data_IF_119112093109
#
_entry.id   IF_119112093109
#
_cell.length_a   1.000
_cell.length_b   1.000
_cell.length_c   1.000
_cell.angle_alpha   90.00
_cell.angle_beta   90.00
_cell.angle_gamma   90.00
#
_symmetry.space_group_name_H-M   'P 1'
#
loop_
_entity.id
_entity.type
_entity.pdbx_description
1 polymer ?
#
# COMPACT_ATOMS: atom_id res chain seq x y z
N UNK A 1 8.27 51.35 -7.92
CA UNK A 1 7.82 51.02 -7.66
C UNK A 1 8.26 50.02 -6.54
N UNK A 2 7.58 50.20 -5.33
CA UNK A 2 7.86 48.98 -4.37
C UNK A 2 7.76 47.59 -5.15
N UNK A 3 8.35 46.65 -5.37
CA UNK A 3 8.26 45.68 -5.40
C UNK A 3 7.93 44.46 -4.13
N UNK A 4 6.97 44.64 -4.21
CA UNK A 4 5.91 44.06 -2.69
C UNK A 4 6.83 42.51 -2.63
N UNK A 5 7.80 42.21 -2.37
CA UNK A 5 8.73 41.32 -2.05
C UNK A 5 7.91 40.04 -1.95
N UNK A 6 6.30 39.88 -1.02
CA UNK A 6 5.45 38.73 -0.53
C UNK A 6 5.10 38.23 -1.80
N UNK A 7 5.24 38.92 -3.26
CA UNK A 7 4.48 38.52 -4.07
C UNK A 7 5.36 37.58 -4.84
N UNK A 8 6.54 37.12 -4.54
CA UNK A 8 7.78 36.71 -5.34
C UNK A 8 8.05 35.03 -4.19
N UNK A 9 8.19 35.76 -3.18
CA UNK A 9 8.79 34.61 -1.93
C UNK A 9 7.53 33.80 -1.76
N UNK A 10 6.17 34.29 -1.12
CA UNK A 10 5.36 33.27 -0.92
C UNK A 10 4.96 32.38 -2.27
N UNK A 11 4.66 31.93 -3.30
CA UNK A 11 4.72 31.56 -4.55
C UNK A 11 5.76 30.61 -4.62
N UNK A 12 7.33 31.30 -4.64
CA UNK A 12 8.25 30.48 -4.91
C UNK A 12 8.39 29.30 -3.41
N UNK A 13 8.04 29.75 -2.31
CA UNK A 13 7.42 28.70 -1.43
C UNK A 13 6.64 27.57 -1.63
N UNK A 14 5.16 27.72 -2.32
CA UNK A 14 4.47 26.79 -2.62
C UNK A 14 5.50 25.81 -3.67
N UNK A 15 6.15 26.85 -5.31
CA UNK A 15 6.77 26.03 -5.60
C UNK A 15 7.59 24.53 -5.02
N UNK A 16 8.74 25.30 -3.95
CA UNK A 16 9.59 24.10 -3.25
C UNK A 16 8.65 23.16 -2.55
N UNK A 17 7.66 23.13 -1.84
CA UNK A 17 6.45 22.59 -0.98
C UNK A 17 5.99 21.81 -2.10
N UNK A 18 5.52 21.84 -3.36
CA UNK A 18 5.15 21.25 -4.19
C UNK A 18 5.89 20.29 -5.00
N UNK A 19 7.12 20.55 -5.27
CA UNK A 19 8.09 19.94 -5.99
C UNK A 19 8.63 19.18 -4.77
N UNK A 20 8.93 19.31 -3.78
CA UNK A 20 9.01 18.19 -2.33
C UNK A 20 7.93 17.38 -2.71
N UNK A 21 6.51 17.23 -2.86
CA UNK A 21 5.37 16.51 -2.84
C UNK A 21 5.49 15.50 -3.84
N UNK A 22 6.29 16.17 -4.83
CA UNK A 22 6.32 15.41 -6.31
C UNK A 22 7.68 14.87 -5.77
N UNK A 23 8.95 14.85 -5.41
CA UNK A 23 9.73 14.07 -5.62
C UNK A 23 10.03 13.33 -4.20
N UNK A 24 8.82 13.49 -3.50
CA UNK A 24 8.74 12.30 -2.56
C UNK A 24 7.81 11.03 -2.52
N UNK A 25 6.57 11.30 -3.33
CA UNK A 25 5.58 10.92 -4.26
C UNK A 25 6.49 9.72 -5.30
N UNK A 26 7.43 10.32 -6.08
CA UNK A 26 8.06 9.54 -7.48
C UNK A 26 9.08 8.49 -6.29
N UNK A 27 9.72 8.68 -5.29
CA UNK A 27 11.01 8.10 -4.63
C UNK A 27 10.05 7.26 -3.35
N UNK A 28 9.06 7.71 -2.81
CA UNK A 28 8.67 6.89 -1.10
C UNK A 28 6.60 6.29 -1.85
N UNK A 29 6.45 7.11 -3.10
CA UNK A 29 4.85 6.99 -3.50
C UNK A 29 4.95 4.92 -3.92
N UNK A 30 4.12 4.60 -3.23
CA UNK A 30 3.24 3.45 -3.80
C UNK A 30 2.99 3.82 -5.57
N UNK A 31 3.33 3.12 -6.52
CA UNK A 31 2.92 3.25 -7.84
C UNK A 31 1.89 2.50 -8.37
N UNK A 32 0.87 3.89 -8.40
CA UNK A 32 -0.72 3.84 -8.52
C UNK A 32 -0.92 4.90 -9.03
N UNK A 33 -2.02 4.63 -9.94
CA UNK A 33 -2.78 5.74 -10.36
C UNK A 33 -3.06 7.09 -9.81
N UNK A 34 -3.99 6.51 -8.15
CA UNK A 34 -3.89 7.74 -6.97
C UNK A 34 -2.69 8.49 -7.25
N UNK A 35 -1.10 8.28 -7.12
CA UNK A 35 -0.43 8.84 -6.57
C UNK A 35 -0.03 9.60 -7.71
N UNK A 36 -0.07 8.94 -9.37
CA UNK A 36 0.38 9.63 -10.42
C UNK A 36 -0.52 11.08 -10.88
N UNK A 37 -1.79 10.45 -10.33
CA UNK A 37 -2.89 11.55 -10.22
C UNK A 37 -2.91 12.97 -8.97
N UNK A 38 -2.14 12.68 -8.06
CA UNK A 38 -1.70 13.73 -6.97
C UNK A 38 -0.64 14.43 -7.59
N UNK A 39 0.82 13.83 -8.20
CA UNK A 39 1.47 14.22 -8.43
C UNK A 39 1.59 15.59 -10.00
N UNK A 40 0.15 14.83 -10.69
CA UNK A 40 -0.41 15.76 -11.82
C UNK A 40 -0.74 17.22 -11.02
N UNK A 41 -1.75 16.94 -9.84
CA UNK A 41 -2.04 17.71 -8.87
C UNK A 41 -1.29 19.26 -8.86
N UNK A 42 -0.16 18.72 -8.49
CA UNK A 42 1.53 19.37 -7.62
C UNK A 42 1.90 19.65 -8.76
N UNK A 43 2.36 19.35 -10.19
CA UNK A 43 2.78 19.70 -11.19
C UNK A 43 2.11 20.66 -11.65
N UNK A 44 0.51 20.72 -12.12
CA UNK A 44 -0.46 22.01 -12.60
C UNK A 44 -0.12 23.00 -11.37
N UNK A 45 -0.36 22.47 -10.36
CA UNK A 45 -0.16 23.91 -9.54
C UNK A 45 1.40 24.86 -9.61
N UNK A 46 2.50 23.69 -9.45
CA UNK A 46 3.09 24.55 -9.70
C UNK A 46 3.84 25.36 -11.20
N UNK A 47 2.63 24.73 -12.00
CA UNK A 47 3.09 25.47 -13.62
C UNK A 47 2.24 26.60 -13.21
N UNK A 48 1.20 26.49 -12.50
CA UNK A 48 0.12 27.73 -12.31
C UNK A 48 1.29 28.98 -11.71
N UNK A 49 1.84 28.77 -10.35
CA UNK A 49 2.53 29.61 -9.60
C UNK A 49 3.69 29.90 -10.28
N UNK A 50 4.41 29.51 -11.12
CA UNK A 50 5.32 30.00 -11.99
C UNK A 50 5.25 30.75 -12.75
N UNK A 51 4.55 30.54 -13.80
CA UNK A 51 3.22 31.66 -14.76
C UNK A 51 2.94 33.20 -13.83
N UNK A 52 2.44 32.51 -12.64
CA UNK A 52 2.17 33.86 -11.80
C UNK A 52 3.86 34.95 -11.64
N UNK A 53 4.62 34.11 -11.53
CA UNK A 53 5.42 34.63 -10.93
C UNK A 53 6.31 35.32 -12.19
N UNK A 54 5.95 34.93 -13.41
CA UNK A 54 6.97 35.35 -14.57
C UNK A 54 5.99 36.27 -15.00
N UNK A 55 4.29 36.49 -14.71
CA UNK A 55 3.63 37.29 -15.48
C UNK A 55 3.85 38.19 -14.03
N UNK A 56 4.06 38.43 -12.95
CA UNK A 56 4.42 39.43 -11.51
C UNK A 56 6.04 40.34 -12.29
N UNK A 57 7.20 39.41 -12.70
CA UNK A 57 8.61 39.74 -12.97
C UNK A 57 8.40 40.55 -14.29
N UNK A 58 6.96 40.35 -15.68
CA UNK A 58 7.18 41.22 -16.48
C UNK A 58 7.11 42.12 -17.42
N UNK A 59 8.16 43.18 -17.75
CA UNK A 59 8.56 44.14 -17.94
C UNK A 59 7.58 45.43 -19.28
N UNK A 60 7.37 44.10 -20.13
CA UNK A 60 6.33 44.46 -21.16
C UNK A 60 4.92 43.75 -21.25
N UNK A 61 4.19 43.48 -22.07
CA UNK A 61 3.18 43.16 -22.50
C UNK A 61 3.00 41.84 -23.24
N UNK A 62 4.24 41.16 -23.82
CA UNK A 62 4.88 40.38 -24.53
C UNK A 62 5.60 39.14 -23.46
N UNK A 63 6.47 39.77 -22.69
CA UNK A 63 6.14 38.80 -21.58
C UNK A 63 4.90 38.80 -20.83
N UNK A 64 4.48 39.82 -20.68
CA UNK A 64 2.89 39.26 -19.73
C UNK A 64 1.92 38.33 -20.27
N UNK A 65 2.01 38.45 -21.68
CA UNK A 65 1.30 37.54 -22.18
C UNK A 65 1.65 35.71 -22.00
N UNK A 66 2.82 35.80 -22.58
CA UNK A 66 3.20 34.44 -22.37
C UNK A 66 3.95 33.22 -21.28
N UNK A 67 3.85 34.89 -19.75
CA UNK A 67 4.01 34.07 -18.57
C UNK A 67 2.39 33.72 -18.28
N UNK A 68 1.32 34.70 -19.27
CA UNK A 68 -0.35 34.69 -18.89
C UNK A 68 -0.61 33.37 -19.54
N UNK A 69 -0.24 32.80 -20.50
CA UNK A 69 -0.75 31.77 -21.30
C UNK A 69 -0.04 30.78 -20.53
N UNK A 70 0.89 30.50 -19.74
CA UNK A 70 2.05 29.78 -18.69
C UNK A 70 0.80 29.13 -17.75
N UNK A 71 0.39 30.48 -17.13
CA UNK A 71 -0.49 30.38 -16.06
C UNK A 71 -1.92 29.60 -16.38
N UNK A 72 -2.59 30.21 -17.26
CA UNK A 72 -4.00 29.81 -17.81
C UNK A 72 -4.05 28.70 -18.27
N UNK A 73 -2.63 27.85 -19.06
CA UNK A 73 -3.30 26.25 -18.99
C UNK A 73 -3.19 25.64 -18.23
N UNK A 74 -2.22 26.10 -16.65
CA UNK A 74 -2.17 25.67 -15.85
C UNK A 74 -3.47 25.61 -14.76
N UNK A 75 -4.22 26.87 -15.21
CA UNK A 75 -5.14 27.32 -14.51
C UNK A 75 -6.84 26.35 -14.84
N UNK A 76 -6.79 26.34 -16.39
CA UNK A 76 -7.80 25.50 -16.74
C UNK A 76 -7.93 23.88 -16.98
N UNK A 77 -6.68 23.27 -16.43
CA UNK A 77 -7.02 21.91 -15.73
C UNK A 77 -6.82 21.49 -14.40
N UNK A 78 -6.09 22.38 -13.75
CA UNK A 78 -6.59 22.65 -11.71
C UNK A 78 -7.16 21.88 -11.55
N UNK A 79 -8.66 22.12 -11.62
CA UNK A 79 -10.13 21.69 -11.00
C UNK A 79 -10.12 20.32 -11.36
N UNK A 80 -10.20 19.59 -12.94
CA UNK A 80 -10.49 18.38 -13.39
C UNK A 80 -9.14 17.63 -13.21
N UNK A 81 -7.89 18.54 -12.84
CA UNK A 81 -6.69 17.33 -12.01
C UNK A 81 -7.54 17.04 -10.79
N UNK A 82 -8.19 17.72 -9.47
CA UNK A 82 -8.13 17.39 -8.18
C UNK A 82 -9.22 16.63 -8.70
N UNK A 83 -10.59 16.84 -9.40
CA UNK A 83 -11.57 15.43 -9.47
C UNK A 83 -11.55 14.68 -10.28
N UNK A 84 -10.26 14.27 -10.49
CA UNK A 84 -10.00 12.96 -10.67
C UNK A 84 -9.06 12.35 -9.69
N UNK A 85 -8.25 13.28 -9.51
CA UNK A 85 -7.60 12.48 -8.16
C UNK A 85 -8.85 12.10 -6.82
N UNK A 86 -9.13 12.82 -6.51
CA UNK A 86 -10.88 13.22 -5.72
C UNK A 86 -11.06 11.56 -6.05
N UNK A 87 -11.76 11.22 -7.14
CA UNK A 87 -12.45 9.89 -7.80
C UNK A 87 -11.48 9.26 -7.33
N UNK A 88 -9.95 8.81 -8.24
CA UNK A 88 -8.84 7.86 -7.48
C UNK A 88 -9.20 7.41 -6.36
N UNK A 89 -8.74 8.78 -5.06
CA UNK A 89 -8.27 8.48 -3.75
C UNK A 89 -9.31 7.78 -2.97
N UNK A 90 -11.18 8.07 -3.71
CA UNK A 90 -12.25 7.16 -2.56
C UNK A 90 -12.72 6.31 -3.51
N UNK A 91 -11.46 5.45 -4.69
CA UNK A 91 -12.08 4.39 -5.43
C UNK A 91 -13.14 4.58 -6.30
N UNK A 92 -13.66 5.71 -6.65
CA UNK A 92 -15.02 6.08 -7.63
C UNK A 92 -15.12 5.32 -8.86
N UNK A 93 -13.39 5.55 -9.78
CA UNK A 93 -13.58 5.21 -10.90
C UNK A 93 -13.42 3.89 -11.27
N UNK A 94 -14.10 3.14 -11.90
CA UNK A 94 -14.20 2.06 -12.36
C UNK A 94 -13.61 1.82 -14.14
N UNK A 95 -13.24 2.88 -14.55
CA UNK A 95 -12.32 2.78 -16.29
C UNK A 95 -11.95 4.05 -16.06
N UNK A 96 -10.65 3.96 -15.89
CA UNK A 96 -9.54 5.39 -16.41
C UNK A 96 -9.63 6.26 -16.99
N UNK A 97 -9.75 5.46 -18.25
CA UNK A 97 -10.01 6.28 -19.74
C UNK A 97 -11.08 6.93 -19.89
N UNK A 98 -11.80 6.00 -19.11
CA UNK A 98 -13.07 6.81 -19.78
C UNK A 98 -13.40 7.94 -19.24
N UNK A 99 -13.00 7.87 -17.86
CA UNK A 99 -13.16 9.19 -16.36
C UNK A 99 -12.41 10.07 -17.11
N UNK A 100 -10.79 9.81 -17.58
CA UNK A 100 -10.13 11.26 -17.99
C UNK A 100 -10.36 11.71 -19.22
N UNK A 101 -10.86 10.49 -19.70
CA UNK A 101 -11.58 11.58 -21.14
C UNK A 101 -12.67 12.82 -20.98
N UNK A 102 -13.34 12.63 -20.21
CA UNK A 102 -14.81 12.68 -20.14
C UNK A 102 -14.53 14.09 -19.31
N UNK A 103 -13.08 14.18 -18.28
CA UNK A 103 -13.60 15.26 -17.83
C UNK A 103 -12.12 16.05 -17.91
N UNK A 104 -11.15 15.67 -18.98
CA UNK A 104 -10.31 16.26 -19.58
C UNK A 104 -10.55 17.27 -20.82
N UNK A 105 -11.62 16.70 -21.62
CA UNK A 105 -11.74 17.30 -22.74
C UNK A 105 -12.41 18.74 -22.98
N UNK A 106 -13.03 18.89 -21.93
CA UNK A 106 -13.52 20.48 -21.71
C UNK A 106 -12.64 21.63 -21.36
N UNK A 107 -11.52 21.21 -20.08
CA UNK A 107 -10.02 21.69 -19.82
C UNK A 107 -9.40 21.82 -21.25
N UNK A 108 -9.35 21.01 -21.84
CA UNK A 108 -8.25 21.18 -23.04
C UNK A 108 -9.23 22.28 -23.88
N UNK A 109 -10.48 22.18 -24.65
CA UNK A 109 -11.04 23.05 -25.01
C UNK A 109 -11.06 24.67 -24.11
N UNK A 110 -10.98 24.41 -22.93
CA UNK A 110 -10.84 25.93 -22.56
C UNK A 110 -9.24 26.60 -23.09
N UNK A 111 -8.24 25.20 -22.65
CA UNK A 111 -6.94 25.54 -22.75
C UNK A 111 -6.48 26.56 -23.81
N UNK A 112 -7.03 25.29 -25.40
CA UNK A 112 -6.79 26.23 -26.92
C UNK A 112 -7.29 27.66 -26.89
N UNK A 113 -8.87 27.59 -26.03
CA UNK A 113 -9.26 29.18 -26.33
C UNK A 113 -8.32 29.75 -25.70
N UNK A 114 -7.81 29.92 -24.88
CA UNK A 114 -6.40 30.87 -24.29
C UNK A 114 -5.61 30.93 -24.85
N UNK A 115 -5.22 29.58 -25.69
CA UNK A 115 -3.69 29.61 -26.49
C UNK A 115 -4.43 30.58 -28.29
N UNK A 116 -5.63 30.58 -28.35
CA UNK A 116 -5.94 30.89 -29.71
C UNK A 116 -6.61 32.35 -29.29
N UNK A 117 -6.19 33.27 -27.98
CA UNK A 117 -7.33 34.14 -28.04
C UNK A 117 -6.91 35.32 -28.57
N UNK A 118 -5.75 35.57 -29.17
CA UNK A 118 -5.59 36.71 -29.69
C UNK A 118 -6.29 36.47 -31.43
N UNK A 119 -7.47 35.96 -31.80
CA UNK A 119 -8.21 35.47 -32.91
C UNK A 119 -9.32 35.91 -32.63
N UNK A 120 -9.70 35.38 -31.40
CA UNK A 120 -11.39 36.04 -30.99
C UNK A 120 -11.69 36.58 -29.79
N UNK A 121 -10.52 36.63 -29.15
CA UNK A 121 -11.16 37.48 -28.04
C UNK A 121 -12.71 37.47 -26.78
N UNK A 122 -12.54 35.83 -26.84
CA UNK A 122 -13.45 35.44 -26.15
C UNK A 122 -13.16 35.10 -25.09
N UNK A 123 -11.89 34.48 -24.41
CA UNK A 123 -11.43 34.26 -23.19
C UNK A 123 -11.08 35.40 -22.19
N UNK A 124 -9.98 36.25 -23.01
CA UNK A 124 -10.00 37.31 -22.40
C UNK A 124 -10.44 38.65 -23.84
N UNK A 125 -11.18 39.52 -22.94
CA UNK A 125 -12.28 40.60 -23.95
C UNK A 125 -11.23 41.61 -24.30
N UNK A 126 -10.23 41.98 -23.48
CA UNK A 126 -9.36 43.09 -23.00
C UNK A 126 -8.24 42.60 -22.71
N UNK A 127 -7.17 42.50 -22.61
CA UNK A 127 -5.31 42.46 -22.30
C UNK A 127 -5.06 43.15 -22.63
N UNK A 128 -4.05 43.71 -21.35
CA UNK A 128 -3.21 44.88 -21.91
C UNK A 128 -1.95 44.54 -20.28
N UNK A 129 -1.37 45.68 -20.06
CA UNK A 129 -0.20 45.48 -19.40
C UNK A 129 -0.81 45.77 -17.72
N UNK A 130 -1.78 46.64 -17.99
CA UNK A 130 -2.45 47.06 -16.54
C UNK A 130 -3.65 46.35 -16.48
N UNK A 131 -4.23 46.09 -17.33
CA UNK A 131 -5.57 45.48 -17.10
C UNK A 131 -5.89 44.16 -17.63
N UNK A 132 -6.65 43.82 -17.25
CA UNK A 132 -7.59 42.15 -18.30
C UNK A 132 -8.64 42.28 -17.41
N UNK A 133 -9.74 41.88 -19.14
CA UNK A 133 -11.37 41.88 -18.96
C UNK A 133 -11.47 40.67 -19.46
N UNK A 134 -12.78 39.59 -18.47
CA UNK A 134 -12.91 38.29 -18.70
C UNK A 134 -13.38 38.14 -19.82
N UNK A 135 -13.49 37.25 -20.66
CA UNK A 135 -14.61 37.08 -22.03
C UNK A 135 -15.85 36.15 -21.39
N UNK A 136 -17.06 35.44 -22.44
CA UNK A 136 -18.14 34.94 -21.93
C UNK A 136 -17.16 32.96 -21.38
N UNK A 137 -16.08 33.08 -22.40
CA UNK A 137 -15.55 31.73 -22.26
C UNK A 137 -14.45 31.46 -20.91
N UNK A 138 -13.98 33.05 -20.17
CA UNK A 138 -13.79 32.47 -18.70
C UNK A 138 -14.91 32.23 -18.18
N UNK A 139 -15.71 32.76 -17.80
CA UNK A 139 -16.66 32.47 -17.29
C UNK A 139 -17.69 30.82 -17.19
N UNK A 140 -17.40 30.64 -18.76
CA UNK A 140 -18.03 29.11 -18.92
C UNK A 140 -16.99 28.24 -18.02
N UNK A 141 -15.25 28.55 -18.21
CA UNK A 141 -14.50 27.63 -17.54
C UNK A 141 -14.60 28.13 -16.19
N UNK A 142 -15.16 28.76 -15.63
CA UNK A 142 -15.02 28.58 -14.24
C UNK A 142 -16.14 28.40 -13.34
N UNK A 143 -17.64 28.56 -14.46
CA UNK A 143 -18.65 27.35 -13.70
C UNK A 143 -18.27 25.99 -13.62
N UNK A 144 -17.37 25.38 -14.84
CA UNK A 144 -16.76 24.11 -14.86
C UNK A 144 -15.94 23.50 -14.04
N UNK A 145 -14.71 24.41 -13.86
CA UNK A 145 -14.15 24.82 -12.64
C UNK A 145 -14.74 24.44 -11.50
N UNK A 146 -15.42 25.33 -11.26
CA UNK A 146 -15.86 25.74 -9.79
C UNK A 146 -16.97 24.22 -9.14
N UNK A 147 -17.91 23.69 -10.21
CA UNK A 147 -18.19 22.36 -10.60
C UNK A 147 -17.70 21.43 -9.90
N UNK A 148 -16.08 21.27 -10.30
CA UNK A 148 -15.12 20.26 -10.55
C UNK A 148 -14.92 20.51 -8.95
N UNK A 149 -14.59 21.09 -8.07
CA UNK A 149 -14.03 21.75 -7.22
C UNK A 149 -14.87 21.02 -6.04
N UNK A 150 -16.20 22.00 -6.38
CA UNK A 150 -17.25 22.05 -5.50
C UNK A 150 -17.67 19.82 -5.33
N UNK A 151 -17.71 19.23 -6.23
CA UNK A 151 -17.81 17.85 -6.60
C UNK A 151 -17.11 17.19 -5.73
N UNK A 152 -15.46 18.11 -5.78
CA UNK A 152 -14.49 17.09 -5.33
C UNK A 152 -14.54 17.23 -3.44
N UNK A 153 -15.02 18.82 -2.96
CA UNK A 153 -15.32 18.75 -1.59
C UNK A 153 -15.69 17.59 -1.20
N UNK A 154 -17.26 17.85 -2.10
CA UNK A 154 -18.49 16.73 -1.26
C UNK A 154 -18.30 16.20 -1.28
N UNK A 155 -17.59 14.94 -2.56
CA UNK A 155 -17.15 13.62 -2.88
C UNK A 155 -16.31 13.36 -1.12
N UNK A 156 -15.29 13.94 -0.84
CA UNK A 156 -14.52 14.42 0.09
C UNK A 156 -15.27 13.99 1.38
N UNK A 157 -16.06 15.40 1.62
CA UNK A 157 -16.68 15.11 2.63
C UNK A 157 -17.72 13.81 3.36
N UNK A 158 -18.48 13.40 2.27
CA UNK A 158 -19.22 12.34 2.13
C UNK A 158 -18.87 11.60 2.22
N UNK A 159 -17.32 11.26 1.71
CA UNK A 159 -16.45 10.13 2.46
C UNK A 159 -16.02 10.13 3.89
N UNK A 160 -15.87 11.58 3.95
CA UNK A 160 -14.99 11.46 5.60
C UNK A 160 -16.44 11.06 6.58
N UNK A 161 -17.47 10.60 6.35
CA UNK A 161 -18.54 10.60 7.35
C UNK A 161 -18.87 8.77 7.43
N UNK A 162 -18.47 8.09 5.89
CA UNK A 162 -19.10 6.90 5.83
C UNK A 162 -17.77 6.18 6.39
N UNK A 163 -16.17 6.38 6.24
CA UNK A 163 -14.74 6.52 6.80
C UNK A 163 -15.06 5.77 8.07
N UNK A 164 -14.38 4.98 9.15
CA UNK A 164 -13.78 4.96 10.44
C UNK A 164 -12.85 6.03 11.16
N UNK A 165 -12.87 6.31 12.08
CA UNK A 165 -13.21 7.83 12.89
C UNK A 165 -11.87 7.94 12.54
N UNK A 166 -10.66 6.62 12.00
CA UNK A 166 -9.08 7.23 12.41
C UNK A 166 -8.74 7.36 10.82
N UNK A 167 -9.62 7.56 9.83
CA UNK A 167 -9.30 7.66 8.84
C UNK A 167 -9.76 9.03 8.09
N UNK A 168 -11.24 9.64 8.83
CA UNK A 168 -11.78 11.07 8.50
C UNK A 168 -11.19 11.96 8.24
N UNK A 169 -9.84 12.04 9.37
CA UNK A 169 -8.88 13.56 9.23
C UNK A 169 -8.00 13.90 7.93
N UNK A 170 -8.61 12.31 7.11
CA UNK A 170 -7.37 12.32 6.34
C UNK A 170 -8.22 13.35 4.79
N UNK A 171 -9.53 12.82 5.11
CA UNK A 171 -10.51 13.19 3.79
C UNK A 171 -10.90 14.37 3.95
N UNK A 172 -11.20 14.99 5.80
CA UNK A 172 -11.16 16.43 6.23
C UNK A 172 -10.41 17.89 5.40
N UNK A 173 -8.89 17.05 5.79
CA UNK A 173 -7.57 17.60 5.66
C UNK A 173 -7.48 18.08 4.09
N UNK A 174 -7.74 16.75 2.66
CA UNK A 174 -8.11 17.26 1.70
C UNK A 174 -8.70 17.90 1.28
N UNK A 175 -10.09 18.21 1.80
CA UNK A 175 -11.17 18.80 1.63
C UNK A 175 -10.54 20.13 1.68
N UNK A 176 -10.41 20.59 3.01
CA UNK A 176 -10.00 21.94 3.40
C UNK A 176 -8.45 22.84 2.57
N UNK A 177 -7.76 21.59 2.31
CA UNK A 177 -6.62 22.03 1.27
C UNK A 177 -7.04 22.28 -0.19
N UNK A 178 -8.26 22.01 -0.43
CA UNK A 178 -8.93 22.44 -2.28
C UNK A 178 -9.94 23.42 -1.33
N UNK A 179 -10.56 23.58 -0.29
CA UNK A 179 -11.42 24.69 -0.07
C UNK A 179 -10.84 26.20 0.13
N UNK A 180 -9.69 25.95 0.74
CA UNK A 180 -8.86 27.35 0.86
C UNK A 180 -8.49 28.22 -0.11
N UNK A 181 -7.94 27.48 -1.35
CA UNK A 181 -7.38 28.48 -2.41
C UNK A 181 -9.00 28.73 -2.98
N UNK A 182 -9.67 27.79 -3.25
CA UNK A 182 -10.89 27.99 -4.10
C UNK A 182 -11.48 29.18 -3.17
N UNK A 183 -11.68 29.82 -2.36
CA UNK A 183 -12.65 31.05 -1.75
C UNK A 183 -11.76 32.40 -2.05
N UNK A 184 -10.27 31.84 -1.55
CA UNK A 184 -9.67 32.95 -2.50
C UNK A 184 -9.39 33.54 -3.78
N UNK A 185 -9.68 32.44 -4.70
CA UNK A 185 -9.75 32.49 -5.38
C UNK A 185 -10.72 33.17 -6.38
N UNK A 186 -12.13 32.98 -5.82
CA UNK A 186 -13.67 33.50 -6.26
C UNK A 186 -13.56 35.00 -5.67
N UNK A 187 -12.66 34.88 -3.94
CA UNK A 187 -12.56 36.59 -3.76
C UNK A 187 -12.25 37.43 -4.61
N UNK A 188 -11.09 36.74 -5.49
CA UNK A 188 -10.29 37.05 -6.51
C UNK A 188 -11.27 37.81 -7.75
N UNK A 189 -11.40 36.38 -8.20
CA UNK A 189 -12.13 36.49 -9.69
C UNK A 189 -13.25 37.65 -9.77
N UNK A 190 -13.71 37.50 -8.24
CA UNK A 190 -15.46 38.58 -7.59
C UNK A 190 -15.00 40.18 -7.75
N UNK A 191 -13.61 40.39 -7.67
CA UNK A 191 -13.03 42.06 -7.28
C UNK A 191 -13.35 41.98 -6.23
N UNK A 192 -13.80 41.35 -5.05
CA UNK A 192 -13.84 41.55 -3.77
C UNK A 192 -12.87 42.43 -2.95
N UNK A 193 -11.68 41.41 -3.12
CA UNK A 193 -10.61 41.28 -3.20
C UNK A 193 -9.99 42.20 -3.95
N UNK A 194 -9.54 43.60 -4.04
CA UNK A 194 -9.24 44.59 -5.29
C UNK A 194 -7.99 44.52 -5.40
N UNK A 195 -6.85 43.54 -5.44
CA UNK A 195 -5.60 43.41 -4.62
C UNK A 195 -5.09 43.52 -5.96
N UNK A 196 -3.71 43.82 -6.16
CA UNK A 196 -3.32 44.43 -8.04
C UNK A 196 -2.34 43.02 -8.13
N UNK A 197 -2.75 41.70 -7.60
CA UNK A 197 -2.51 40.36 -8.01
C UNK A 197 -3.05 39.36 -7.43
N UNK A 198 -3.15 38.38 -8.25
CA UNK A 198 -3.45 37.04 -7.64
C UNK A 198 -3.02 36.70 -6.78
N UNK A 199 -3.89 36.21 -5.33
CA UNK A 199 -3.56 35.58 -4.39
C UNK A 199 -3.55 34.26 -4.05
N UNK A 200 -4.06 33.72 -5.41
CA UNK A 200 -4.48 32.36 -5.06
C UNK A 200 -3.09 31.18 -4.89
N UNK A 201 -2.07 31.52 -6.20
CA UNK A 201 -0.64 30.88 -5.36
C UNK A 201 -0.04 31.07 -4.13
N UNK A 202 -0.52 31.89 -3.03
CA UNK A 202 0.12 32.17 -1.83
C UNK A 202 -1.17 31.35 -1.02
N UNK A 203 -2.28 30.79 -1.36
CA UNK A 203 -3.24 30.05 -0.53
C UNK A 203 -2.56 28.44 -1.04
N UNK A 204 -1.85 27.97 -1.85
CA UNK A 204 -1.16 26.81 -2.58
C UNK A 204 -0.06 26.38 -1.56
N UNK A 205 0.29 27.66 -0.61
CA UNK A 205 1.42 27.25 0.13
C UNK A 205 1.05 26.43 1.61
N UNK A 206 -0.58 26.90 2.03
CA UNK A 206 -1.35 26.46 3.46
C UNK A 206 -1.73 25.17 2.87
N UNK A 207 -2.14 25.50 1.28
CA UNK A 207 -2.91 23.85 0.54
C UNK A 207 -1.73 22.49 0.79
N UNK A 208 -0.35 23.32 0.34
CA UNK A 208 0.56 22.37 0.19
C UNK A 208 1.01 21.94 2.06
N UNK A 209 0.83 23.01 2.32
CA UNK A 209 1.83 22.28 4.31
C UNK A 209 0.22 21.62 4.58
N UNK A 210 -1.02 22.19 4.37
CA UNK A 210 -1.95 20.39 4.59
C UNK A 210 -1.58 19.47 4.11
N UNK A 211 -1.70 19.33 2.71
CA UNK A 211 -1.48 18.07 1.92
C UNK A 211 0.11 17.51 2.57
N UNK A 212 1.15 17.82 2.96
CA UNK A 212 2.36 17.48 3.82
C UNK A 212 1.67 17.10 5.48
N UNK A 213 0.87 17.91 5.95
CA UNK A 213 0.15 17.03 7.11
C UNK A 213 -0.44 15.51 6.80
N UNK A 214 -1.15 15.65 5.92
CA UNK A 214 -1.75 14.39 5.70
C UNK A 214 -1.05 13.62 5.31
N UNK A 215 -0.37 13.98 4.47
CA UNK A 215 0.53 12.70 3.69
C UNK A 215 1.18 12.21 5.04
N UNK A 216 2.21 12.80 5.18
CA UNK A 216 3.29 12.51 6.51
C UNK A 216 2.21 11.75 7.95
N UNK A 217 1.38 12.76 8.76
CA UNK A 217 1.02 12.48 9.92
C UNK A 217 0.23 11.51 10.06
N UNK A 218 -0.59 11.36 8.36
CA UNK A 218 -2.10 10.70 8.28
C UNK A 218 -1.71 9.23 7.67
N UNK A 219 -0.57 9.91 6.43
CA UNK A 219 -0.21 8.55 5.82
C UNK A 219 -1.34 8.02 4.68
N UNK A 220 -2.12 9.67 4.42
CA UNK A 220 -3.44 8.95 3.22
C UNK A 220 -3.06 8.60 2.00
N UNK A 221 -1.45 8.62 1.67
CA UNK A 221 -1.42 7.70 0.43
C UNK A 221 -1.06 6.27 0.47
N UNK A 222 -1.31 5.73 1.60
CA UNK A 222 -0.46 4.47 2.23
C UNK A 222 0.79 4.32 1.81
N UNK A 223 1.49 5.32 1.97
CA UNK A 223 2.84 5.30 1.80
C UNK A 223 3.81 4.24 3.15
N UNK A 224 3.52 3.17 2.61
CA UNK A 224 4.05 1.81 3.64
C UNK A 224 5.33 1.95 3.50
N UNK A 225 6.54 2.03 3.77
CA UNK A 225 7.79 1.39 3.31
C UNK A 225 8.14 0.32 2.13
N UNK A 226 8.28 0.30 1.12
CA UNK A 226 8.33 -0.56 -0.14
C UNK A 226 8.28 -1.36 0.00
N UNK A 227 9.85 -1.32 1.28
CA UNK A 227 10.69 -2.45 1.74
C UNK A 227 10.25 -3.60 2.23
N UNK A 228 9.28 -3.28 3.57
CA UNK A 228 8.26 -4.07 4.06
C UNK A 228 7.70 -5.36 3.21
N UNK A 229 6.96 -4.58 2.36
CA UNK A 229 6.17 -5.74 1.29
C UNK A 229 6.50 -6.16 0.35
N UNK A 230 8.03 -5.79 0.24
CA UNK A 230 9.01 -6.42 -0.88
C UNK A 230 9.49 -7.76 -0.32
N UNK A 231 10.62 -7.90 1.24
CA UNK A 231 10.76 -8.38 2.23
C UNK A 231 9.64 -9.43 2.60
N UNK A 232 8.57 -9.15 2.61
CA UNK A 232 6.85 -10.25 2.99
C UNK A 232 6.83 -10.80 1.89
N UNK A 233 6.88 -10.69 0.50
CA UNK A 233 6.76 -11.14 -0.66
C UNK A 233 8.01 -12.09 -1.37
N UNK A 234 8.84 -11.44 -0.75
CA UNK A 234 10.37 -12.71 -1.17
C UNK A 234 10.32 -13.97 -0.32
N UNK A 235 9.33 -14.00 1.21
CA UNK A 235 9.27 -14.88 1.76
C UNK A 235 8.36 -15.71 1.67
N UNK A 236 9.16 -17.18 1.67
CA UNK A 236 8.24 -18.57 0.87
C UNK A 236 7.31 -19.13 1.36
N UNK A 237 7.40 -18.24 3.15
CA UNK A 237 6.19 -18.53 4.28
C UNK A 237 4.66 -18.10 3.96
N UNK A 238 3.64 -18.43 3.75
CA UNK A 238 2.05 -17.91 3.52
C UNK A 238 1.85 -16.40 4.75
N UNK A 239 1.78 -15.72 4.21
CA UNK A 239 1.59 -14.81 5.76
C UNK A 239 -0.04 -14.01 5.18
N UNK A 240 -0.12 -13.57 6.18
CA UNK A 240 -1.74 -12.87 6.01
C UNK A 240 -1.82 -11.99 7.51
N UNK A 241 -2.03 -11.08 7.01
CA UNK A 241 -2.37 -9.98 8.17
C UNK A 241 -3.85 -9.29 8.04
N UNK A 242 -4.30 -9.27 9.24
CA UNK A 242 -5.49 -8.83 10.27
C UNK A 242 -5.32 -7.96 11.15
N UNK A 243 -6.76 -7.03 10.60
CA UNK A 243 -6.58 -5.97 11.68
C UNK A 243 -7.40 -6.74 13.39
N UNK A 244 -8.15 -5.42 13.97
CA UNK A 244 -8.71 -5.60 15.06
C UNK A 244 -9.71 -6.26 15.05
N UNK A 245 -10.38 -6.39 13.70
CA UNK A 245 -11.69 -6.39 13.47
C UNK A 245 -11.80 -7.98 12.47
N UNK A 246 -10.40 -8.51 12.84
CA UNK A 246 -10.42 -9.85 12.02
C UNK A 246 -10.60 -9.60 10.71
N UNK A 247 -10.47 -8.31 9.94
CA UNK A 247 -10.14 -8.30 8.60
C UNK A 247 -9.16 -8.46 7.57
N UNK A 248 -8.65 -9.11 6.51
CA UNK A 248 -7.34 -9.44 6.15
C UNK A 248 -7.03 -8.16 5.54
N UNK A 249 -5.81 -7.35 5.39
CA UNK A 249 -5.44 -5.98 5.12
C UNK A 249 -3.82 -6.49 4.28
N UNK A 250 -3.61 -7.44 4.83
CA UNK A 250 -2.60 -8.25 3.56
C UNK A 250 -2.63 -9.34 3.58
N UNK A 251 -1.70 -10.05 2.53
CA UNK A 251 -1.46 -11.12 2.21
C UNK A 251 -0.40 -11.15 1.16
N UNK A 252 0.71 -12.28 1.49
CA UNK A 252 2.20 -11.98 0.38
C UNK A 252 1.71 -12.67 -0.99
N UNK A 253 2.79 -12.70 -1.78
CA UNK A 253 2.74 -13.53 -3.00
C UNK A 253 2.85 -15.19 -2.43
N UNK A 254 3.07 -15.30 -1.28
CA UNK A 254 3.28 -16.84 -1.56
C UNK A 254 1.70 -17.20 -0.89
N UNK A 255 1.11 -16.83 -0.04
CA UNK A 255 -0.15 -17.01 0.09
C UNK A 255 -1.00 -16.86 -1.28
N UNK A 256 -0.79 -16.12 -2.56
CA UNK A 256 -1.39 -16.31 -3.72
C UNK A 256 -0.95 -17.33 -4.46
N UNK A 257 0.21 -17.99 -3.92
CA UNK A 257 0.67 -19.86 -5.12
C UNK A 257 0.04 -20.58 -4.00
N UNK A 258 -0.79 -20.25 -2.95
CA UNK A 258 -0.61 -21.39 -1.99
C UNK A 258 -2.71 -21.45 -2.60
N UNK A 259 -3.50 -19.96 -2.73
CA UNK A 259 -4.76 -20.32 -3.11
C UNK A 259 -5.45 -19.02 -3.71
N UNK A 260 -4.87 -19.54 -4.97
CA UNK A 260 -4.70 -18.46 -6.55
C UNK A 260 -5.86 -18.27 -6.59
N UNK A 261 -7.37 -18.78 -6.31
CA UNK A 261 -8.63 -18.33 -6.71
C UNK A 261 -9.03 -18.00 -5.63
N UNK A 262 -8.65 -17.54 -4.20
CA UNK A 262 -8.83 -16.44 -3.20
C UNK A 262 -8.79 -15.42 -3.27
N UNK A 263 -9.55 -14.45 -3.21
CA UNK A 263 -9.61 -12.64 -3.67
C UNK A 263 -9.93 -12.37 -2.21
N UNK A 264 -8.62 -11.75 -1.25
CA UNK A 264 -8.91 -11.35 -0.34
C UNK A 264 -9.83 -9.82 -0.40
N UNK A 265 -9.40 -9.00 -1.07
CA UNK A 265 -10.21 -7.80 -1.41
C UNK A 265 -11.84 -7.96 -1.96
N UNK A 266 -12.11 -9.17 -2.32
CA UNK A 266 -13.91 -9.26 -1.90
C UNK A 266 -14.35 -10.10 -1.24
N UNK A 267 -13.58 -11.11 -0.06
CA UNK A 267 -13.48 -11.35 1.24
C UNK A 267 -12.34 -10.97 2.27
N UNK A 268 -12.64 -10.33 2.50
CA UNK A 268 -11.82 -9.83 3.37
C UNK A 268 -11.87 -9.79 4.91
N UNK A 269 -12.34 -11.12 4.85
CA UNK A 269 -12.24 -11.85 6.65
C UNK A 269 -12.25 -12.85 6.90
N UNK A 270 -11.44 -13.32 7.60
CA UNK A 270 -10.39 -14.70 8.18
C UNK A 270 -11.73 -15.40 8.53
N UNK A 271 -12.95 -15.67 8.61
CA UNK A 271 -14.09 -16.11 8.64
C UNK A 271 -14.34 -17.05 7.02
N UNK A 272 -14.36 -16.14 6.22
CA UNK A 272 -14.52 -16.16 4.73
C UNK A 272 -13.57 -17.25 4.38
N UNK A 273 -12.21 -16.90 4.78
CA UNK A 273 -10.78 -17.43 4.51
C UNK A 273 -10.97 -19.41 4.69
N UNK A 274 -11.64 -19.15 6.01
CA UNK A 274 -11.74 -20.21 6.97
C UNK A 274 -12.72 -21.23 6.42
N UNK A 275 -13.84 -20.83 5.78
CA UNK A 275 -14.70 -21.75 5.05
C UNK A 275 -14.51 -21.76 3.19
N UNK A 276 -14.19 -20.81 2.91
CA UNK A 276 -13.24 -20.93 1.78
C UNK A 276 -12.18 -22.30 1.99
N UNK A 277 -11.20 -22.18 2.73
CA UNK A 277 -10.12 -23.09 2.76
C UNK A 277 -10.55 -24.60 3.40
N UNK A 278 -11.37 -24.69 3.88
CA UNK A 278 -12.21 -25.92 4.60
C UNK A 278 -12.77 -26.56 3.28
N UNK A 279 -13.74 -25.93 2.40
CA UNK A 279 -14.10 -26.69 1.20
C UNK A 279 -13.31 -26.96 0.32
N UNK A 280 -11.98 -26.49 0.48
CA UNK A 280 -11.03 -26.98 -0.49
C UNK A 280 -9.94 -28.03 -0.01
N UNK A 281 -9.76 -28.26 1.13
CA UNK A 281 -8.88 -28.97 1.41
C UNK A 281 -9.00 -30.20 2.60
N UNK A 282 -9.02 -31.28 2.90
CA UNK A 282 -9.30 -32.27 3.58
C UNK A 282 -8.57 -32.29 4.81
N UNK A 283 -9.44 -31.68 6.07
CA UNK A 283 -9.33 -31.60 7.17
C UNK A 283 -9.59 -32.05 8.31
N UNK A 284 -8.75 -33.11 9.31
CA UNK A 284 -8.87 -34.14 10.10
C UNK A 284 -9.80 -33.62 11.21
N UNK A 285 -10.80 -34.19 11.97
CA UNK A 285 -11.89 -33.82 12.62
C UNK A 285 -11.12 -33.36 13.74
N UNK A 286 -9.94 -33.66 14.25
CA UNK A 286 -8.87 -32.70 14.97
C UNK A 286 -8.09 -31.68 15.10
N UNK A 287 -7.68 -31.75 13.44
CA UNK A 287 -7.03 -30.49 13.39
C UNK A 287 -8.10 -29.28 12.83
N UNK A 288 -9.43 -29.55 12.96
CA UNK A 288 -10.67 -28.61 12.15
C UNK A 288 -10.62 -27.75 13.67
N UNK A 289 -10.44 -28.12 14.93
CA UNK A 289 -10.40 -27.36 16.37
C UNK A 289 -9.14 -26.87 16.50
N UNK A 290 -8.14 -27.10 15.86
CA UNK A 290 -6.81 -26.34 15.88
C UNK A 290 -6.82 -24.73 14.79
N UNK A 291 -7.84 -25.00 13.60
CA UNK A 291 -7.88 -23.82 12.83
C UNK A 291 -8.84 -23.27 13.93
N UNK A 292 -9.64 -23.40 14.63
CA UNK A 292 -10.73 -22.50 15.52
C UNK A 292 -10.06 -21.70 16.10
N UNK A 293 -9.15 -22.20 17.07
CA UNK A 293 -7.90 -21.76 17.79
C UNK A 293 -7.40 -20.32 17.00
N UNK A 294 -6.46 -20.67 15.98
CA UNK A 294 -5.85 -20.15 15.21
C UNK A 294 -6.60 -18.89 14.90
N UNK A 295 -7.96 -18.83 14.83
CA UNK A 295 -8.67 -18.01 14.08
C UNK A 295 -9.03 -16.98 15.57
N UNK A 296 -9.54 -17.54 16.40
CA UNK A 296 -9.92 -17.00 17.41
C UNK A 296 -9.06 -16.29 18.87
N UNK A 297 -7.65 -16.90 18.06
CA UNK A 297 -6.87 -16.21 18.91
C UNK A 297 -6.34 -14.93 19.04
N UNK A 298 -6.33 -13.91 19.72
CA UNK A 298 -6.46 -12.24 19.94
C UNK A 298 -5.31 -11.57 20.67
N UNK A 299 -4.96 -12.87 21.61
CA UNK A 299 -4.16 -11.74 22.95
C UNK A 299 -2.77 -12.24 23.09
N UNK A 300 -2.51 -13.24 22.63
CA UNK A 300 -1.56 -14.11 22.68
C UNK A 300 -0.63 -15.00 21.83
N UNK A 301 0.57 -14.92 21.69
CA UNK A 301 1.31 -15.52 20.43
C UNK A 301 0.81 -16.88 20.58
N UNK A 302 0.31 -17.67 19.27
CA UNK A 302 0.01 -18.65 19.60
C UNK A 302 0.61 -19.44 18.34
N UNK A 303 1.38 -21.02 18.59
CA UNK A 303 2.30 -21.53 17.43
C UNK A 303 1.70 -23.02 17.55
N UNK A 304 0.90 -23.26 16.49
CA UNK A 304 -0.08 -24.88 16.35
C UNK A 304 0.61 -25.46 14.96
N UNK A 305 0.16 -26.82 14.66
CA UNK A 305 0.49 -27.66 13.49
C UNK A 305 -0.58 -28.34 13.08
N UNK A 306 -0.82 -27.47 11.84
CA UNK A 306 -1.86 -27.84 11.01
C UNK A 306 -2.27 -28.41 9.70
N UNK A 307 -2.27 -30.10 9.75
CA UNK A 307 -2.21 -30.96 8.53
C UNK A 307 -3.89 -30.66 7.85
N UNK A 308 -3.45 -30.85 6.75
CA UNK A 308 -4.52 -31.27 5.84
C UNK A 308 -3.84 -32.11 4.37
N UNK A 309 -4.95 -32.11 3.66
CA UNK A 309 -4.76 -33.29 1.80
C UNK A 309 -5.71 -32.22 1.13
N UNK A 310 -4.47 -32.02 0.40
CA UNK A 310 -5.27 -31.07 -0.61
C UNK A 310 -6.02 -32.26 -1.70
N UNK A 311 -7.29 -32.04 -2.43
CA UNK A 311 -7.79 -33.19 -3.06
C UNK A 311 -7.62 -34.03 -4.35
N UNK A 312 -5.97 -33.19 -5.09
CA UNK A 312 -5.69 -33.72 -5.70
C UNK A 312 -4.44 -33.95 -5.53
N UNK A 313 -4.01 -33.87 -4.51
CA UNK A 313 -2.63 -34.35 -3.97
C UNK A 313 -2.71 -36.04 -2.63
N UNK A 314 -2.04 -36.99 -3.28
CA UNK A 314 -2.17 -38.10 -2.06
C UNK A 314 -0.65 -37.75 -0.95
N UNK A 315 -0.96 -36.89 -0.33
CA UNK A 315 -0.23 -36.65 0.54
C UNK A 315 -0.42 -35.88 1.69
N UNK A 316 -0.17 -35.86 2.93
CA UNK A 316 -0.63 -34.90 4.15
C UNK A 316 0.44 -34.18 3.70
N UNK A 317 -0.03 -32.69 3.96
CA UNK A 317 0.63 -31.27 3.99
C UNK A 317 0.58 -30.78 5.66
N UNK A 318 1.99 -30.42 6.13
CA UNK A 318 1.74 -30.26 7.62
C UNK A 318 2.34 -28.70 7.74
N UNK A 319 1.59 -27.82 8.33
CA UNK A 319 2.15 -26.10 7.95
C UNK A 319 2.17 -25.99 9.78
N UNK A 320 3.90 -25.44 10.17
CA UNK A 320 3.42 -24.68 11.66
C UNK A 320 2.83 -23.59 11.35
N UNK A 321 1.77 -22.95 12.13
CA UNK A 321 0.65 -21.60 11.90
C UNK A 321 0.97 -21.07 13.45
N UNK A 322 1.65 -19.76 13.13
CA UNK A 322 2.39 -18.50 13.86
C UNK A 322 1.07 -17.73 13.99
N UNK A 323 0.66 -17.31 15.09
CA UNK A 323 -0.44 -16.19 15.24
C UNK A 323 0.33 -15.43 16.53
N UNK A 324 0.62 -14.05 15.54
CA UNK A 324 1.63 -12.98 16.31
C UNK A 324 0.64 -11.74 16.34
N UNK A 325 0.31 -11.83 17.98
CA UNK A 325 -0.43 -10.36 17.83
C UNK A 325 -0.08 -9.00 17.59
N UNK A 326 0.02 -7.94 17.59
CA UNK A 326 0.44 -6.55 17.10
C UNK A 326 -0.20 -5.67 17.84
N UNK A 327 0.70 -5.03 18.96
CA UNK A 327 -0.15 -4.01 20.03
C UNK A 327 0.55 -2.78 19.08
N UNK A 328 -0.18 -1.51 19.45
CA UNK A 328 0.35 -0.13 19.01
C UNK A 328 0.26 0.37 20.54
N UNK A 329 1.12 1.16 21.31
CA UNK A 329 0.84 1.46 22.37
C UNK A 329 0.24 0.94 23.58
N UNK A 330 0.16 -0.36 23.66
CA UNK A 330 -0.75 -0.75 24.83
C UNK A 330 -1.84 -1.93 23.76
N UNK A 331 -2.21 -0.83 22.64
CA UNK A 331 -3.48 -0.87 22.42
C UNK A 331 -3.29 -1.98 21.32
N UNK A 332 -4.47 -3.31 21.42
CA UNK A 332 -4.36 -4.30 20.33
C UNK A 332 -4.79 -3.75 18.69
N UNK A 333 -4.01 -3.77 17.81
CA UNK A 333 -4.35 -3.29 16.38
C UNK A 333 -4.48 -4.14 15.36
N UNK A 334 -4.31 -5.29 15.59
CA UNK A 334 -4.53 -6.62 14.69
C UNK A 334 -3.57 -7.98 15.22
N UNK A 335 -3.28 -8.82 14.03
CA UNK A 335 -2.31 -9.92 14.24
C UNK A 335 -2.13 -10.23 13.07
N UNK A 336 -1.13 -11.25 13.32
CA UNK A 336 -0.24 -11.73 11.56
C UNK A 336 -0.16 -13.16 12.05
N UNK A 337 -0.73 -13.79 10.87
CA UNK A 337 -0.79 -15.40 10.70
C UNK A 337 0.03 -15.57 9.86
N UNK A 338 1.42 -16.74 10.04
CA UNK A 338 2.39 -17.30 9.19
C UNK A 338 2.03 -18.60 9.23
N UNK A 339 1.73 -18.84 7.95
CA UNK A 339 2.35 -20.64 7.76
C UNK A 339 3.29 -21.04 7.02
N UNK A 340 4.00 -22.16 8.02
CA UNK A 340 5.60 -22.27 7.46
C UNK A 340 5.38 -23.63 7.30
N UNK A 341 5.48 -24.62 5.87
CA UNK A 341 5.32 -25.86 5.28
C UNK A 341 6.70 -26.52 6.32
N UNK A 342 6.36 -27.15 6.80
CA UNK A 342 7.17 -28.05 7.38
C UNK A 342 7.27 -29.91 7.12
N UNK A 343 6.38 -30.16 5.84
CA UNK A 343 6.00 -31.05 5.64
C UNK A 343 7.52 -32.12 5.71
N UNK A 344 8.38 -31.47 4.41
CA UNK A 344 9.61 -32.14 4.29
C UNK A 344 10.53 -31.93 5.21
N UNK A 345 10.29 -31.35 6.23
CA UNK A 345 11.55 -30.97 7.81
C UNK A 345 10.69 -32.05 8.50
N UNK A 346 9.67 -32.57 8.86
CA UNK A 346 8.94 -33.86 9.40
C UNK A 346 9.36 -34.94 8.68
N UNK A 347 9.04 -34.65 7.50
CA UNK A 347 9.23 -36.37 7.12
C UNK A 347 10.91 -36.80 7.51
N UNK A 348 11.94 -35.55 7.01
CA UNK A 348 12.75 -36.05 7.19
C UNK A 348 13.55 -36.49 8.73
N UNK A 349 13.10 -35.64 9.63
CA UNK A 349 12.82 -36.03 10.88
C UNK A 349 12.13 -37.15 11.09
N UNK A 350 11.24 -37.77 11.09
CA UNK A 350 10.59 -38.94 11.28
C UNK A 350 11.78 -40.12 10.43
N UNK A 351 11.89 -39.95 9.30
CA UNK A 351 13.51 -40.80 8.31
C UNK A 351 14.20 -41.22 9.18
N UNK A 352 14.75 -40.05 9.88
CA UNK A 352 15.83 -40.07 10.78
C UNK A 352 15.63 -41.00 12.25
N UNK A 353 14.28 -40.42 12.80
CA UNK A 353 14.00 -41.70 14.06
C UNK A 353 14.31 -42.81 13.54
N UNK A 354 13.43 -43.26 12.62
CA UNK A 354 13.02 -44.66 12.16
C UNK A 354 14.38 -44.91 12.19
N UNK A 355 15.71 -44.37 11.24
CA UNK A 355 17.10 -44.73 10.95
C UNK A 355 17.46 -45.30 12.74
N UNK A 356 17.22 -44.14 13.17
CA UNK A 356 17.79 -44.58 14.84
C UNK A 356 17.37 -45.42 15.23
N UNK A 357 16.04 -45.71 15.31
CA UNK A 357 15.38 -47.06 16.07
C UNK A 357 16.14 -48.55 15.78
N UNK A 358 16.47 -48.32 14.07
CA UNK A 358 16.72 -49.90 13.01
C UNK A 358 18.61 -49.91 13.74
N UNK A 359 18.79 -48.58 14.07
CA UNK A 359 20.85 -48.96 14.59
C UNK A 359 20.30 -48.94 15.60
N UNK A 360 19.77 -48.91 16.65
CA UNK A 360 20.02 -49.10 17.97
C UNK A 360 19.31 -50.97 18.28
N UNK A 361 18.52 -50.84 17.27
CA UNK A 361 18.13 -52.38 17.25
C UNK A 361 18.91 -53.28 16.36
N UNK A 362 19.97 -52.65 15.63
CA UNK A 362 20.81 -53.78 15.47
C UNK A 362 22.40 -54.07 16.42
N UNK A 363 22.81 -53.12 16.92
CA UNK A 363 23.63 -52.51 17.65
C UNK A 363 22.69 -53.85 18.95
N UNK A 364 21.65 -53.88 19.60
CA UNK A 364 21.43 -54.69 20.49
C UNK A 364 21.12 -56.21 20.05
N UNK A 365 20.93 -56.82 18.82
CA UNK A 365 21.32 -58.06 18.37
C UNK A 365 22.91 -58.57 17.98
N UNK A 366 23.80 -57.07 17.64
CA UNK A 366 25.29 -57.38 17.87
C UNK A 366 25.74 -57.79 19.33
N UNK A 367 25.54 -57.45 20.29
CA UNK A 367 25.79 -56.66 21.44
C UNK A 367 25.29 -58.70 21.96
N UNK A 368 24.14 -59.21 21.80
CA UNK A 368 23.45 -60.69 22.25
C UNK A 368 24.15 -61.39 21.05
N UNK A 369 24.29 -61.33 20.08
CA UNK A 369 25.01 -62.15 19.42
C UNK A 369 26.79 -62.68 19.77
N UNK A 370 27.56 -61.30 20.30
CA UNK A 370 28.14 -61.66 20.65
C UNK A 370 28.50 -62.05 22.16
N UNK A 371 27.49 -61.74 22.92
CA UNK A 371 27.35 -62.19 24.11
C UNK A 371 27.24 -64.05 23.80
N UNK A 372 26.56 -64.19 23.20
CA UNK A 372 25.83 -66.02 22.89
C UNK A 372 27.75 -66.21 21.99
N UNK A 373 28.63 -65.87 21.55
CA UNK A 373 29.76 -65.92 21.12
C UNK A 373 30.57 -66.43 22.03
N UNK A 374 30.71 -65.70 23.41
CA UNK A 374 31.98 -65.44 23.78
C UNK A 374 31.26 -66.66 24.88
N UNK A 375 30.24 -66.72 25.14
CA UNK A 375 29.91 -67.88 26.44
C UNK A 375 30.34 -69.32 25.51
N UNK A 376 29.62 -69.25 24.53
CA UNK A 376 29.74 -70.73 23.48
C UNK A 376 31.49 -70.36 23.10
N UNK A 377 32.63 -69.75 23.09
CA UNK A 377 33.81 -69.83 22.99
C UNK A 377 34.25 -69.88 24.87
N UNK A 378 33.91 -69.52 25.46
CA UNK A 378 34.13 -69.66 26.89
C UNK A 378 33.72 -71.50 27.38
N UNK A 379 32.84 -72.14 27.03
CA UNK A 379 32.72 -73.79 26.94
C UNK A 379 33.04 -74.43 26.19
N UNK A 380 33.27 -74.06 25.31
CA UNK A 380 34.92 -74.49 24.22
C UNK A 380 36.09 -74.73 24.94
N UNK A 381 36.47 -73.82 25.33
CA UNK A 381 37.99 -73.62 25.96
C UNK A 381 38.25 -74.35 27.42
N UNK A 382 36.79 -74.45 28.03
CA UNK A 382 36.72 -75.26 29.29
C UNK A 382 36.57 -76.83 29.04
N UNK A 383 36.17 -77.55 27.79
CA UNK A 383 36.40 -78.85 27.01
C UNK A 383 37.41 -78.93 27.03
N UNK A 384 38.11 -77.68 25.97
CA UNK A 384 39.35 -78.48 25.46
C UNK A 384 40.40 -78.29 26.80
N UNK A 385 40.58 -77.82 27.78
CA UNK A 385 41.10 -77.75 28.84
C UNK A 385 40.66 -79.21 29.70
N UNK A 386 39.68 -79.28 29.60
CA UNK A 386 39.30 -80.69 30.39
C UNK A 386 39.58 -82.02 29.58
N UNK A 387 39.58 -82.11 28.43
CA UNK A 387 40.23 -83.02 27.50
C UNK A 387 41.49 -83.03 27.43
N UNK A 388 42.38 -81.56 27.78
CA UNK A 388 43.94 -81.70 27.75
C UNK A 388 44.56 -82.32 28.87
N UNK A 389 43.90 -81.93 29.96
CA UNK A 389 44.51 -82.52 31.46
C UNK A 389 44.16 -84.19 31.60
N UNK A 390 42.71 -84.84 30.64
CA UNK A 390 42.66 -86.48 30.81
C UNK A 390 43.66 -86.96 30.08
N UNK A 391 44.61 -86.23 29.26
CA UNK A 391 45.77 -86.64 28.71
C UNK A 391 46.77 -86.62 28.84
N UNK A 392 46.94 -85.35 29.83
CA UNK A 392 48.33 -85.72 30.71
C UNK A 392 48.17 -86.47 32.08
N UNK A 393 46.99 -87.44 32.03
CA UNK A 393 46.98 -88.67 33.40
C UNK A 393 47.21 -89.86 32.49
N UNK A 394 47.76 -89.73 31.42
CA UNK A 394 47.67 -91.14 30.72
C UNK A 394 49.00 -91.38 30.22
N UNK A 395 50.35 -90.68 30.18
CA UNK A 395 52.09 -90.57 30.26
C UNK A 395 52.28 -90.45 31.16
N UNK A 396 52.66 -91.60 31.89
CA UNK A 396 53.81 -91.59 32.75
C UNK A 396 53.60 -91.75 34.22
#
# INVERSE_FOLDING_TARGET
MRYNLLYFILPSISIVFSMSMILFSFMRGKKSSTTYSFIFCHAIMTLWTLGQILENASTNETQKWIATIIKYSAVTYIAASWLIFTLLYTNRIKNLRKACFSILVLPLLFNLAVLTNRFHYLFFSHYSMESRTYGILFWLHSIESYSYLIASIVILFITSFKCVKKHRIQYVLLAISILFPTILNILYVSRVLSLGTDLTPISFVLSSFIFFVAVFKYRFLNLLPVAITDILDAMPQVIIALDSNNEINYTNKAFQKFLPKYNPSVQNNIIAFKEYFRKKVYIDKKNLSVIDRIILEEKEPLTEELEFKWPNLNRTIIFQVNVIPIYEKGTFIGKVIIFNDITEYKHLINENIRKNESLSLMAQKLLEANLCYSEASSVSEKSLNTIGNAKKTNTI
#
